data_IF_363469267198
#
_entry.id   IF_363469267198
#
_cell.length_a   1.000
_cell.length_b   1.000
_cell.length_c   1.000
_cell.angle_alpha   90.00
_cell.angle_beta   90.00
_cell.angle_gamma   90.00
#
_symmetry.space_group_name_H-M   'P 1'
#
loop_
_entity.id
_entity.type
_entity.pdbx_description
1 polymer ?
#
# COMPACT_ATOMS: atom_id res chain seq x y z
N UNK A 1 -5.05 6.64 -3.36
CA UNK A 1 -4.00 6.40 -3.17
C UNK A 1 -3.15 7.71 -2.87
N UNK A 2 -2.07 7.19 -1.72
CA UNK A 2 -0.97 8.87 -1.20
C UNK A 2 0.56 7.58 -1.65
N UNK A 3 1.07 8.63 -2.08
CA UNK A 3 2.63 8.26 -1.92
C UNK A 3 3.47 9.73 -1.71
N UNK A 4 4.60 9.38 -1.29
CA UNK A 4 5.32 10.11 -0.95
C UNK A 4 6.86 9.59 -0.69
N UNK A 5 7.52 10.74 -0.41
CA UNK A 5 8.89 10.50 -0.17
C UNK A 5 9.09 10.74 1.57
N UNK A 6 9.66 10.07 2.66
CA UNK A 6 9.28 10.28 3.86
C UNK A 6 10.57 10.51 4.52
N UNK A 7 11.82 10.17 3.79
CA UNK A 7 12.98 10.35 4.34
C UNK A 7 13.38 9.58 5.98
N UNK A 8 12.83 8.62 6.10
CA UNK A 8 12.70 8.09 7.34
C UNK A 8 11.45 7.26 7.81
N UNK A 9 10.75 6.84 7.95
CA UNK A 9 9.42 6.37 8.09
C UNK A 9 9.10 6.70 9.26
N UNK A 10 10.40 5.83 10.41
CA UNK A 10 10.01 6.23 12.19
C UNK A 10 10.17 7.21 12.46
N UNK A 11 10.91 8.14 12.15
CA UNK A 11 11.47 9.52 12.35
C UNK A 11 9.89 10.31 11.72
N UNK A 12 9.26 10.20 11.09
CA UNK A 12 7.64 11.02 10.74
C UNK A 12 6.71 10.46 10.31
N UNK A 13 6.36 8.83 11.34
CA UNK A 13 5.49 7.99 12.03
C UNK A 13 4.28 8.94 12.27
N UNK A 14 4.32 9.94 13.84
CA UNK A 14 3.37 11.02 14.33
C UNK A 14 2.52 11.92 13.21
N UNK A 15 3.32 11.90 12.61
CA UNK A 15 3.10 13.04 11.09
C UNK A 15 1.91 12.35 9.96
N UNK A 16 2.06 10.86 10.09
CA UNK A 16 0.70 10.30 9.57
C UNK A 16 -0.45 9.67 10.18
N UNK A 17 -0.54 10.18 11.10
CA UNK A 17 -1.77 10.38 11.89
C UNK A 17 -2.84 11.71 11.04
N UNK A 18 -1.97 12.40 9.94
CA UNK A 18 -2.72 13.35 9.11
C UNK A 18 -4.21 13.09 8.55
N UNK A 19 -4.91 14.04 8.32
CA UNK A 19 -6.40 13.24 7.89
C UNK A 19 -6.20 13.34 5.99
N UNK A 20 -5.04 13.94 5.54
CA UNK A 20 -5.14 13.46 4.24
C UNK A 20 -4.06 12.15 3.60
N UNK A 21 -3.68 11.72 4.59
CA UNK A 21 -3.34 10.01 4.77
C UNK A 21 -4.43 9.15 5.01
N UNK A 22 -5.27 9.22 6.15
CA UNK A 22 -6.39 9.00 6.74
C UNK A 22 -7.43 8.76 5.56
N UNK A 23 -7.42 9.73 4.61
CA UNK A 23 -8.62 9.44 3.64
C UNK A 23 -8.12 8.36 2.31
N UNK A 24 -7.04 8.19 2.59
CA UNK A 24 -6.43 6.97 1.41
C UNK A 24 -6.80 5.78 1.70
N UNK A 25 -6.79 4.75 0.96
CA UNK A 25 -6.77 3.50 0.76
C UNK A 25 -5.87 3.10 0.92
N UNK A 26 -5.02 3.26 0.09
CA UNK A 26 -3.13 2.53 -0.05
C UNK A 26 -2.63 3.86 0.20
N UNK A 27 -1.41 3.48 0.83
CA UNK A 27 -0.12 4.62 1.16
C UNK A 27 1.04 4.15 1.20
N UNK A 28 1.75 4.67 0.32
CA UNK A 28 3.13 4.11 -0.51
C UNK A 28 4.36 4.90 0.21
N UNK A 29 4.36 5.11 1.26
CA UNK A 29 5.94 5.92 1.95
C UNK A 29 7.69 5.20 0.44
N UNK A 30 7.76 5.92 0.02
CA UNK A 30 9.71 5.67 -0.17
C UNK A 30 10.29 6.00 0.52
N UNK A 31 11.50 5.89 0.69
CA UNK A 31 13.06 6.17 1.40
C UNK A 31 12.67 6.39 2.90
N UNK A 32 12.08 5.62 3.47
CA UNK A 32 11.82 4.35 4.57
C UNK A 32 12.77 4.56 5.69
N UNK A 33 14.58 4.15 4.57
CA UNK A 33 15.48 4.01 5.97
C UNK A 33 15.10 2.74 7.25
N UNK A 34 13.90 2.06 6.40
CA UNK A 34 13.85 0.65 7.90
C UNK A 34 14.55 -0.37 7.57
N UNK A 35 14.83 -0.96 8.23
CA UNK A 35 15.67 -2.51 8.37
C UNK A 35 14.43 -3.39 8.12
N UNK A 36 14.81 -4.52 7.40
CA UNK A 36 13.78 -5.66 6.76
C UNK A 36 12.67 -6.00 8.33
N UNK A 37 13.50 -6.14 9.46
CA UNK A 37 12.62 -6.53 10.66
C UNK A 37 11.81 -5.38 11.13
N UNK A 38 11.96 -4.08 10.32
CA UNK A 38 11.39 -3.07 11.39
C UNK A 38 10.05 -2.68 10.85
N UNK A 39 9.51 -2.82 11.91
CA UNK A 39 7.80 -2.36 11.65
C UNK A 39 7.84 -1.18 11.77
N UNK A 40 7.03 -0.61 11.18
CA UNK A 40 6.40 1.25 11.61
C UNK A 40 4.69 1.02 11.57
N UNK A 41 3.77 0.84 13.10
CA UNK A 41 2.14 0.85 13.33
C UNK A 41 2.01 2.82 12.97
N UNK A 42 1.15 2.27 11.29
CA UNK A 42 0.25 3.57 11.43
C UNK A 42 -0.93 2.92 11.47
N UNK A 43 -1.59 4.01 12.65
CA UNK A 43 -2.85 4.32 12.85
C UNK A 43 -3.71 3.82 11.46
N UNK A 44 -5.24 2.58 11.58
CA UNK A 44 -5.85 2.74 10.50
C UNK A 44 -5.42 1.59 9.43
N UNK A 45 -3.60 1.34 9.16
CA UNK A 45 -3.56 0.65 8.06
C UNK A 45 -2.60 -0.53 8.80
N UNK A 46 -2.61 -1.68 7.66
CA UNK A 46 -2.09 -2.44 7.63
C UNK A 46 -0.79 -2.81 7.02
N UNK A 47 0.57 -3.12 7.12
CA UNK A 47 1.49 -3.27 6.35
C UNK A 47 1.50 -4.40 5.99
N UNK A 48 1.57 -4.14 4.35
CA UNK A 48 1.10 -5.48 3.43
C UNK A 48 2.50 -5.50 2.52
N UNK A 49 3.39 -5.32 2.83
CA UNK A 49 5.06 -5.24 1.48
C UNK A 49 5.71 -4.23 1.95
N UNK A 50 7.14 -4.85 2.06
CA UNK A 50 8.05 -4.04 1.97
C UNK A 50 9.48 -4.48 0.89
N UNK A 51 10.18 -3.38 0.53
CA UNK A 51 10.92 -3.34 -0.84
C UNK A 51 12.25 -2.53 -0.01
N UNK A 52 13.48 -3.59 -0.13
CA UNK A 52 14.88 -2.74 0.43
C UNK A 52 16.02 -3.16 -0.51
N UNK A 53 16.61 -2.48 -1.38
CA UNK A 53 17.79 -3.15 -1.88
C UNK A 53 19.18 -3.34 -0.77
N UNK A 54 19.46 -4.34 -0.56
CA UNK A 54 20.64 -4.54 0.07
C UNK A 54 21.99 -3.71 0.13
N UNK A 55 22.41 -3.21 1.18
CA UNK A 55 23.56 -2.14 1.62
C UNK A 55 23.30 -0.93 1.43
N UNK A 56 22.60 -0.50 0.62
CA UNK A 56 21.64 0.53 0.59
C UNK A 56 21.06 1.58 1.80
N UNK A 57 21.18 2.16 2.81
CA UNK A 57 20.89 2.89 3.81
C UNK A 57 19.59 3.78 3.61
N UNK A 58 19.72 4.85 2.44
CA UNK A 58 18.79 5.51 1.77
C UNK A 58 17.80 5.21 0.86
N UNK A 59 17.44 3.65 1.09
CA UNK A 59 16.54 2.94 0.33
C UNK A 59 15.31 2.37 1.50
N UNK A 60 14.08 2.12 0.76
CA UNK A 60 13.05 1.28 1.47
C UNK A 60 12.07 1.89 0.61
N UNK A 61 11.24 0.90 0.02
CA UNK A 61 9.73 1.32 0.07
C UNK A 61 8.43 0.61 1.21
N UNK A 62 7.61 0.41 1.51
CA UNK A 62 6.68 0.00 2.40
C UNK A 62 5.01 0.24 1.68
N UNK A 63 4.26 -0.75 1.88
CA UNK A 63 3.37 -0.42 1.32
C UNK A 63 1.98 -0.98 1.98
N UNK A 64 1.23 0.32 2.77
CA UNK A 64 0.32 -0.08 3.71
C UNK A 64 -0.90 0.10 3.09
N UNK A 65 -2.22 -0.49 3.45
CA UNK A 65 -3.47 -1.07 3.02
C UNK A 65 -4.54 -0.22 4.18
N UNK A 66 -5.46 0.27 4.25
CA UNK A 66 -6.53 0.56 5.44
C UNK A 66 -7.06 -0.66 5.75
N UNK A 67 -6.94 -0.81 6.93
CA UNK A 67 -8.02 -1.69 8.22
C UNK A 67 -9.04 -1.78 7.52
N UNK A 68 -9.88 -1.52 7.34
CA UNK A 68 -11.43 -1.70 7.10
C UNK A 68 -11.23 -1.72 5.78
N UNK A 69 -10.43 -1.32 4.67
CA UNK A 69 -10.47 -1.55 3.27
C UNK A 69 -10.54 -3.23 3.01
N UNK A 70 -11.54 -3.92 3.42
CA UNK A 70 -12.06 -5.27 2.57
C UNK A 70 -12.16 -4.89 1.00
N UNK A 71 -10.85 -5.22 0.52
CA UNK A 71 -10.98 -5.38 -1.24
C UNK A 71 -11.78 -6.51 -1.33
N UNK A 72 -12.89 -5.70 -1.94
CA UNK A 72 -13.99 -6.24 -2.91
C UNK A 72 -13.04 -5.44 -4.13
N UNK A 73 -11.73 -5.98 -4.71
CA UNK A 73 -11.58 -5.94 -6.21
C UNK A 73 -12.74 -5.98 -7.29
N UNK A 74 -13.57 -5.12 -7.50
CA UNK A 74 -14.89 -5.38 -8.18
C UNK A 74 -14.65 -4.78 -9.94
N UNK A 75 -13.62 -5.76 -10.54
CA UNK A 75 -13.27 -5.43 -11.75
C UNK A 75 -14.21 -4.99 -13.08
N UNK A 76 -14.87 -4.71 -14.03
CA UNK A 76 -15.62 -4.88 -14.72
C UNK A 76 -15.98 -6.25 -15.47
N UNK A 77 -15.33 -7.16 -15.40
CA UNK A 77 -15.20 -8.72 -15.57
C UNK A 77 -16.10 -9.36 -14.74
N UNK A 78 -16.53 -8.76 -13.56
CA UNK A 78 -17.38 -9.45 -12.63
C UNK A 78 -18.59 -10.16 -12.50
N UNK A 79 -18.91 -11.03 -12.84
CA UNK A 79 -20.67 -11.55 -13.30
C UNK A 79 -20.52 -11.63 -11.61
N UNK A 80 -22.25 -10.72 -10.72
CA UNK A 80 -22.35 -11.36 -9.72
C UNK A 80 -24.00 -11.26 -9.78
N UNK A 81 -24.08 -12.64 -9.41
CA UNK A 81 -25.34 -13.63 -9.08
C UNK A 81 -25.99 -13.28 -8.13
N UNK A 82 -26.95 -12.60 -7.83
CA UNK A 82 -27.93 -12.17 -6.79
C UNK A 82 -29.24 -12.91 -6.78
N UNK A 83 -29.57 -13.95 -6.05
CA UNK A 83 -31.03 -14.34 -5.71
C UNK A 83 -31.75 -13.77 -4.33
N UNK A 84 -32.93 -13.30 -4.25
CA UNK A 84 -34.26 -12.81 -3.64
C UNK A 84 -33.77 -11.57 -3.18
N UNK A 85 -33.20 -10.65 -3.68
CA UNK A 85 -32.38 -9.44 -2.83
C UNK A 85 -33.66 -8.33 -3.42
N UNK A 86 -33.93 -7.00 -2.71
CA UNK A 86 -34.58 -5.65 -2.94
C UNK A 86 -34.10 -4.64 -3.34
N UNK A 87 -32.49 -4.89 -3.06
CA UNK A 87 -31.58 -3.80 -3.31
C UNK A 87 -30.14 -4.02 -3.55
N UNK A 88 -29.83 -3.59 -4.28
CA UNK A 88 -27.88 -3.84 -4.33
C UNK A 88 -27.17 -2.34 -4.41
N UNK A 89 -26.85 -2.35 -4.27
CA UNK A 89 -25.51 -0.74 -3.92
C UNK A 89 -24.45 -1.28 -4.34
N UNK A 90 -23.78 -1.05 -5.32
CA UNK A 90 -22.16 -1.17 -5.83
C UNK A 90 -21.42 0.18 -6.03
N UNK A 91 -20.71 0.27 -4.84
CA UNK A 91 -19.68 1.34 -4.72
C UNK A 91 -18.45 0.88 -5.01
N UNK A 92 -17.87 1.71 -6.33
CA UNK A 92 -16.66 1.08 -6.84
C UNK A 92 -16.00 2.69 -6.85
N UNK A 93 -15.12 2.45 -6.23
CA UNK A 93 -13.69 3.33 -6.25
C UNK A 93 -12.66 3.28 -7.31
N UNK A 94 -11.95 4.01 -8.12
CA UNK A 94 -11.20 4.04 -8.87
C UNK A 94 -9.56 3.09 -8.51
N UNK A 95 -9.42 1.93 -9.41
CA UNK A 95 -8.27 1.21 -8.81
C UNK A 95 -7.37 1.57 -9.56
N UNK A 96 -6.26 1.96 -8.73
CA UNK A 96 -4.89 2.39 -9.14
C UNK A 96 -4.20 1.13 -9.64
N UNK A 97 -3.69 0.90 -10.42
CA UNK A 97 -2.98 -0.27 -10.86
C UNK A 97 -1.50 -0.38 -10.24
N UNK A 98 -1.16 -1.19 -9.63
CA UNK A 98 0.20 -0.97 -8.75
C UNK A 98 0.88 -1.90 -9.48
N UNK A 99 1.93 -1.72 -10.74
CA UNK A 99 2.77 -2.66 -11.00
C UNK A 99 4.44 -2.57 -10.36
N UNK A 100 4.25 -3.80 -9.92
CA UNK A 100 5.73 -4.08 -9.91
C UNK A 100 6.53 -5.04 -10.49
N UNK A 101 7.79 -4.59 -10.99
CA UNK A 101 8.28 -5.28 -12.05
C UNK A 101 9.98 -5.83 -11.35
N UNK A 102 10.03 -7.58 -11.10
CA UNK A 102 11.35 -8.08 -10.69
C UNK A 102 12.08 -7.66 -11.46
N UNK A 103 13.13 -6.90 -11.65
CA UNK A 103 14.70 -6.46 -12.25
C UNK A 103 15.46 -7.40 -11.73
N UNK A 104 16.37 -8.19 -12.70
CA UNK A 104 17.20 -8.84 -12.36
C UNK A 104 18.19 -8.04 -13.38
N UNK A 105 19.20 -8.09 -12.51
CA UNK A 105 20.63 -7.11 -12.87
C UNK A 105 21.50 -8.55 -14.20
N UNK A 106 21.95 -7.74 -15.04
CA UNK A 106 22.88 -8.42 -15.69
C UNK A 106 24.25 -9.48 -15.20
N UNK A 107 24.08 -9.54 -13.33
CA UNK A 107 25.08 -10.36 -13.05
C UNK A 107 24.02 -11.68 -12.02
N UNK A 108 21.81 -11.68 -12.61
CA UNK A 108 21.81 -12.36 -12.59
C UNK A 108 21.40 -12.46 -10.69
N UNK A 109 21.49 -11.22 -9.88
CA UNK A 109 21.16 -11.02 -8.67
C UNK A 109 19.74 -10.32 -9.12
N UNK A 110 18.80 -10.30 -8.00
CA UNK A 110 17.71 -9.48 -7.92
C UNK A 110 17.53 -8.69 -6.87
#
# INVERSE_FOLDING_TARGET
MVTFNCQSLRKHASDLSDPVIDSSNILFPSETWSNDDENVDIPNFNCIGKFKRKNVRPAGGVIYQKLNDALNIVTSNMEVLLRYTLEIDIGQSSIGDICAAHCVLDDGVS
#
